data_IF_454521509700
#
_entry.id   IF_454521509700
#
_cell.length_a   1.000
_cell.length_b   1.000
_cell.length_c   1.000
_cell.angle_alpha   90.00
_cell.angle_beta   90.00
_cell.angle_gamma   90.00
#
_symmetry.space_group_name_H-M   'P 1'
#
loop_
_entity.id
_entity.type
_entity.pdbx_description
1 polymer ?
#
# COMPACT_ATOMS: atom_id res chain seq x y z
N UNK A 1 4.29 -0.25 -17.82
CA UNK A 1 3.85 0.58 -16.53
C UNK A 1 2.81 -0.21 -16.17
N UNK A 2 2.78 -0.06 -14.73
CA UNK A 2 2.22 -0.80 -13.76
C UNK A 2 1.39 0.69 -13.36
N UNK A 3 -0.28 0.25 -14.14
CA UNK A 3 -1.37 1.01 -13.60
C UNK A 3 -2.59 0.57 -12.79
N UNK A 4 -3.40 1.06 -12.30
CA UNK A 4 -4.01 0.21 -10.99
C UNK A 4 -4.99 -0.88 -11.89
N UNK A 5 -5.16 -0.61 -13.11
CA UNK A 5 -5.96 -1.79 -13.84
C UNK A 5 -5.08 -3.10 -13.63
N UNK A 6 -4.43 -2.94 -13.99
CA UNK A 6 -3.31 -4.31 -13.97
C UNK A 6 -2.67 -4.72 -12.51
N UNK A 7 -2.61 -3.99 -11.44
CA UNK A 7 -2.78 -4.34 -9.94
C UNK A 7 -3.90 -4.93 -9.66
N UNK A 8 -5.45 -4.57 -10.16
CA UNK A 8 -6.70 -5.35 -9.90
C UNK A 8 -6.51 -6.37 -10.32
N UNK A 9 -6.28 -6.89 -11.41
CA UNK A 9 -6.26 -8.13 -12.41
C UNK A 9 -5.44 -8.95 -11.47
N UNK A 10 -4.00 -8.48 -11.13
CA UNK A 10 -2.82 -9.24 -10.48
C UNK A 10 -3.60 -9.90 -8.93
N UNK A 11 -3.91 -8.75 -8.23
CA UNK A 11 -4.61 -9.05 -6.88
C UNK A 11 -5.75 -9.47 -6.95
N UNK A 12 -6.62 -9.71 -7.53
CA UNK A 12 -8.04 -10.61 -8.04
C UNK A 12 -7.65 -11.75 -8.03
N UNK A 13 -6.47 -12.36 -8.55
CA UNK A 13 -6.26 -13.61 -8.59
C UNK A 13 -5.09 -14.31 -7.94
N UNK A 14 -4.92 -13.38 -6.57
CA UNK A 14 -4.23 -14.05 -5.90
C UNK A 14 -2.56 -14.75 -6.16
N UNK A 15 -2.46 -13.71 -7.01
CA UNK A 15 -0.89 -14.60 -7.45
C UNK A 15 0.28 -13.71 -6.86
N UNK A 16 1.42 -14.31 -6.92
CA UNK A 16 2.55 -13.84 -6.57
C UNK A 16 3.05 -12.41 -6.99
N UNK A 17 2.28 -12.16 -7.97
CA UNK A 17 2.81 -10.80 -8.72
C UNK A 17 2.39 -9.54 -7.68
N UNK A 18 0.86 -9.82 -7.55
CA UNK A 18 0.24 -8.97 -6.60
C UNK A 18 0.72 -8.68 -4.86
N UNK A 19 1.23 -9.96 -4.53
CA UNK A 19 2.34 -10.24 -3.46
C UNK A 19 3.54 -9.27 -3.45
N UNK A 20 4.40 -9.47 -4.09
CA UNK A 20 5.65 -8.80 -4.42
C UNK A 20 5.38 -7.47 -4.77
N UNK A 21 4.59 -6.60 -5.52
CA UNK A 21 4.24 -5.82 -6.51
C UNK A 21 3.82 -4.84 -4.65
N UNK A 22 2.68 -5.79 -3.75
CA UNK A 22 2.73 -4.71 -2.60
C UNK A 22 3.32 -4.64 -1.78
N UNK A 23 4.27 -5.86 -1.51
CA UNK A 23 5.58 -5.54 -0.84
C UNK A 23 6.56 -4.32 -0.83
N UNK A 24 6.87 -3.84 -2.82
CA UNK A 24 7.84 -3.50 -3.23
C UNK A 24 6.89 -2.02 -2.50
N UNK A 25 6.14 -1.62 -2.56
CA UNK A 25 5.35 -0.59 -2.44
C UNK A 25 5.45 0.09 -1.27
N UNK A 26 5.53 -0.90 -0.20
CA UNK A 26 5.56 -0.65 1.29
C UNK A 26 6.86 -0.53 1.79
N UNK A 27 8.00 -1.05 1.12
CA UNK A 27 9.36 -0.77 1.59
C UNK A 27 9.71 0.58 1.04
N UNK A 28 9.48 0.65 -0.69
CA UNK A 28 9.99 1.75 -1.23
C UNK A 28 9.00 3.09 -0.36
N UNK A 29 7.86 3.03 -0.53
CA UNK A 29 7.70 4.46 1.02
C UNK A 29 8.08 4.84 2.14
N UNK A 30 8.51 3.06 2.86
CA UNK A 30 9.30 3.77 4.02
C UNK A 30 10.48 4.18 3.87
N UNK A 31 11.59 3.47 2.79
CA UNK A 31 13.03 3.82 2.42
C UNK A 31 12.72 5.41 2.37
N UNK A 32 11.81 5.63 1.09
CA UNK A 32 11.37 7.39 0.62
C UNK A 32 11.34 8.20 2.25
N UNK A 33 10.77 7.73 3.02
CA UNK A 33 9.84 8.63 4.37
C UNK A 33 11.20 8.59 4.72
N UNK A 34 11.80 7.49 5.45
CA UNK A 34 13.34 7.53 6.44
C UNK A 34 13.72 8.53 5.79
N UNK A 35 14.70 8.35 4.54
CA UNK A 35 15.42 9.33 3.70
C UNK A 35 14.55 10.80 4.07
N UNK A 36 13.36 10.96 3.63
CA UNK A 36 13.19 12.35 4.01
C UNK A 36 12.44 12.87 5.31
N UNK A 37 12.13 12.11 5.95
CA UNK A 37 11.72 12.67 7.40
C UNK A 37 12.37 12.17 8.93
N UNK A 38 12.91 10.78 8.50
CA UNK A 38 13.02 9.98 9.43
C UNK A 38 12.34 9.00 10.12
N UNK A 39 10.83 9.01 9.32
CA UNK A 39 9.54 8.25 10.06
C UNK A 39 9.02 7.64 8.97
N UNK A 40 8.65 6.22 8.94
CA UNK A 40 7.82 5.49 8.48
C UNK A 40 6.50 6.21 7.53
N UNK A 41 6.25 5.73 6.43
CA UNK A 41 5.10 6.37 5.52
C UNK A 41 4.10 5.34 6.21
N UNK A 42 4.24 4.25 5.82
CA UNK A 42 3.07 2.93 6.52
C UNK A 42 3.56 2.32 8.04
N UNK A 43 2.56 2.10 8.54
CA UNK A 43 3.05 1.03 9.67
C UNK A 43 2.15 -0.20 10.11
N UNK A 44 2.99 -0.84 9.15
CA UNK A 44 2.08 -1.91 9.57
C UNK A 44 1.97 -2.61 10.63
N UNK A 45 1.57 -3.70 11.01
CA UNK A 45 1.32 -4.36 12.51
C UNK A 45 2.24 -5.54 12.17
N UNK A 46 2.98 -5.81 13.73
CA UNK A 46 3.64 -6.76 13.44
C UNK A 46 2.92 -8.33 13.42
N UNK A 47 3.52 -9.02 11.80
CA UNK A 47 3.59 -9.83 11.34
C UNK A 47 2.86 -9.95 10.55
N UNK A 48 2.57 -8.56 10.15
CA UNK A 48 1.29 -8.31 8.76
C UNK A 48 1.69 -9.39 7.68
N UNK A 49 0.70 -9.88 7.60
CA UNK A 49 0.80 -11.06 6.24
C UNK A 49 0.59 -10.27 4.17
N UNK A 50 1.09 -10.26 3.74
CA UNK A 50 0.83 -10.19 2.45
C UNK A 50 -0.30 -9.98 1.66
N UNK A 51 -0.84 -11.15 2.69
CA UNK A 51 -2.19 -11.31 2.04
C UNK A 51 -3.76 -10.12 2.89
N UNK A 52 -3.19 -9.94 3.63
CA UNK A 52 -4.05 -8.57 4.29
C UNK A 52 -4.23 -6.98 3.81
N UNK A 53 -2.38 -6.88 2.74
CA UNK A 53 -2.28 -5.68 2.31
C UNK A 53 -3.23 -5.88 0.73
N UNK A 54 -2.93 -7.46 0.37
CA UNK A 54 -4.26 -7.22 -1.15
C UNK A 54 -5.50 -7.06 -0.61
N UNK A 55 -5.98 -7.77 0.60
CA UNK A 55 -7.46 -7.07 0.75
C UNK A 55 -7.78 -5.96 0.73
N UNK A 56 -6.43 -4.89 1.77
CA UNK A 56 -6.87 -3.45 1.60
C UNK A 56 -7.20 -3.06 -0.14
N UNK A 57 -6.08 -3.21 -0.32
CA UNK A 57 -5.74 -2.31 -1.61
C UNK A 57 -6.77 -3.22 -2.99
N UNK A 58 -7.15 -4.40 -3.01
CA UNK A 58 -8.42 -4.63 -3.63
C UNK A 58 -9.68 -4.42 -3.36
N UNK A 59 -10.27 -3.91 -2.36
CA UNK A 59 -11.33 -3.40 -1.96
C UNK A 59 -11.20 -1.80 -2.36
N UNK A 60 -10.07 -1.21 -1.98
CA UNK A 60 -10.13 0.67 -3.05
C UNK A 60 -9.92 0.14 -4.35
N UNK A 61 -9.91 -0.63 -5.10
CA UNK A 61 -10.04 -0.43 -6.61
C UNK A 61 -11.14 -0.93 -6.85
N UNK A 62 -11.81 -1.91 -6.30
CA UNK A 62 -13.06 -1.88 -6.20
C UNK A 62 -14.38 -0.86 -6.23
N UNK A 63 -13.85 -0.28 -4.98
CA UNK A 63 -14.85 0.91 -4.75
C UNK A 63 -14.32 2.15 -5.63
N UNK A 64 -13.35 2.26 -6.36
CA UNK A 64 -12.69 3.18 -7.01
C UNK A 64 -12.62 3.30 -8.42
N UNK A 65 -13.23 2.66 -9.36
CA UNK A 65 -13.10 1.83 -10.66
C UNK A 65 -12.07 2.91 -11.79
N UNK A 66 -12.71 4.62 -11.05
CA UNK A 66 -12.29 5.59 -12.08
C UNK A 66 -10.94 5.84 -12.09
N UNK A 67 -10.74 5.47 -10.22
CA UNK A 67 -9.25 5.37 -9.82
C UNK A 67 -8.06 4.28 -10.84
N UNK A 68 -8.75 3.68 -12.03
CA UNK A 68 -7.96 2.51 -12.36
C UNK A 68 -7.03 2.62 -13.50
N UNK A 69 -7.26 4.38 -14.20
CA UNK A 69 -6.39 4.69 -14.64
C UNK A 69 -5.25 5.06 -14.47
N UNK A 70 -4.91 5.53 -12.92
CA UNK A 70 -3.62 6.08 -12.49
C UNK A 70 -3.03 4.85 -12.09
N UNK A 71 -1.67 5.93 -11.24
CA UNK A 71 -0.36 5.01 -11.04
C UNK A 71 -0.95 3.86 -9.94
N UNK A 72 -0.81 2.35 -10.33
CA UNK A 72 -0.87 1.12 -8.93
C UNK A 72 0.13 1.53 -8.11
N UNK A 73 0.61 2.37 -7.83
CA UNK A 73 1.94 2.58 -6.35
C UNK A 73 0.88 3.83 -6.12
N UNK A 74 0.60 4.72 -6.32
CA UNK A 74 -0.46 5.70 -5.78
C UNK A 74 -1.63 5.28 -5.12
N UNK A 75 -2.25 4.49 -5.96
CA UNK A 75 -3.13 3.90 -5.25
C UNK A 75 -3.00 3.18 -4.39
N UNK A 76 -1.84 2.30 -4.16
CA UNK A 76 -1.51 1.04 -3.71
C UNK A 76 -1.20 1.90 -2.02
N UNK A 77 -0.29 3.16 -2.44
CA UNK A 77 0.50 3.72 -1.04
C UNK A 77 -0.89 4.02 -0.08
N UNK A 78 -2.05 4.94 -0.99
CA UNK A 78 -3.00 5.56 -0.68
C UNK A 78 -3.76 4.76 0.40
N UNK A 79 -4.36 3.63 0.18
CA UNK A 79 -5.11 2.53 0.66
C UNK A 79 -4.36 2.23 1.81
N UNK A 80 -3.05 1.72 1.85
CA UNK A 80 -2.31 1.35 2.81
C UNK A 80 -1.87 1.97 3.99
N UNK A 81 -1.53 3.19 3.32
CA UNK A 81 -1.57 4.45 4.38
C UNK A 81 -2.67 4.83 5.14
N UNK A 82 -3.99 4.74 4.19
CA UNK A 82 -5.10 4.94 5.21
C UNK A 82 -5.55 4.04 6.51
N UNK A 83 -4.92 3.12 6.12
CA UNK A 83 -5.24 1.87 6.83
C UNK A 83 -4.45 1.32 7.84
N UNK A 84 -3.01 1.94 7.77
CA UNK A 84 -1.96 1.52 8.78
C UNK A 84 -1.06 2.78 8.68
N UNK A 85 -1.97 3.92 9.20
CA UNK A 85 -1.35 5.39 9.47
C UNK A 85 -0.28 5.26 10.49
N UNK A 86 1.06 5.71 10.49
CA UNK A 86 1.86 6.14 11.53
C UNK A 86 1.69 7.11 12.52
N UNK A 87 1.80 6.53 14.03
CA UNK A 87 1.40 7.43 15.04
C UNK A 87 2.33 9.09 14.81
N UNK A 88 1.36 10.30 14.50
CA UNK A 88 2.23 11.14 14.48
C UNK A 88 2.54 11.76 16.04
N UNK A 89 3.70 11.72 16.45
CA UNK A 89 3.72 11.76 18.18
C UNK A 89 3.30 12.98 18.67
N UNK A 90 2.37 13.75 19.01
CA UNK A 90 2.60 14.34 20.28
C UNK A 90 2.06 13.36 21.38
N UNK A 91 2.96 13.27 22.43
CA UNK A 91 3.32 12.39 23.65
C UNK A 91 4.54 12.74 24.00
N UNK A 92 4.68 13.93 24.95
CA UNK A 92 4.95 13.48 26.22
C UNK A 92 3.94 13.84 26.88
N UNK A 93 3.71 12.70 28.22
CA UNK A 93 3.48 12.50 29.42
C UNK A 93 3.93 11.38 30.01
#
# INVERSE_FOLDING_TARGET
MWNSNKLYTECSRSGPRCASYLAAVVDTANEAALIATQKLAICLPPKAKVEKLRKVVLKELEVQPQARASSAASVALRALKRKWPCPTHFGTD
#
